data_IF_780938469792
#
_entry.id   IF_780938469792
#
_cell.length_a   1.000
_cell.length_b   1.000
_cell.length_c   1.000
_cell.angle_alpha   90.00
_cell.angle_beta   90.00
_cell.angle_gamma   90.00
#
_symmetry.space_group_name_H-M   'P 1'
#
loop_
_entity.id
_entity.type
_entity.pdbx_description
1 polymer ?
#
# COMPACT_ATOMS: atom_id res chain seq x y z
N UNK A 1 35.85 -62.35 -6.30
CA UNK A 1 35.40 -61.60 -4.98
C UNK A 1 36.29 -60.92 -4.65
N UNK A 2 36.00 -59.53 -4.44
CA UNK A 2 36.79 -58.31 -3.91
C UNK A 2 37.64 -58.93 -2.59
N UNK A 3 38.53 -58.71 -3.09
CA UNK A 3 39.68 -58.90 -1.97
C UNK A 3 39.33 -58.33 -0.59
N UNK A 4 39.66 -59.01 0.67
CA UNK A 4 39.54 -57.76 1.54
C UNK A 4 40.10 -56.55 1.75
N UNK A 5 41.48 -56.30 1.40
CA UNK A 5 42.32 -55.36 1.14
C UNK A 5 41.42 -53.91 0.18
N UNK A 6 40.51 -54.81 -0.73
CA UNK A 6 39.77 -54.22 -1.26
C UNK A 6 38.62 -53.21 -0.97
N UNK A 7 38.02 -53.99 0.15
CA UNK A 7 36.63 -54.08 1.09
C UNK A 7 37.55 -52.93 1.83
N UNK A 8 38.29 -53.33 2.42
CA UNK A 8 38.97 -52.13 3.34
C UNK A 8 39.44 -50.90 2.58
N UNK A 9 39.72 -50.41 1.84
CA UNK A 9 40.32 -49.76 0.79
C UNK A 9 38.77 -48.97 0.50
N UNK A 10 37.91 -49.37 -0.28
CA UNK A 10 36.76 -48.83 -0.10
C UNK A 10 36.03 -48.14 0.85
N UNK A 11 36.24 -49.08 1.82
CA UNK A 11 35.32 -48.38 3.22
C UNK A 11 36.11 -47.28 3.70
N UNK A 12 37.43 -47.43 3.72
CA UNK A 12 38.46 -45.89 4.42
C UNK A 12 38.46 -44.52 3.34
N UNK A 13 38.20 -45.39 2.18
CA UNK A 13 37.81 -44.42 1.08
C UNK A 13 36.26 -43.14 0.93
N UNK A 14 35.21 -44.35 1.62
CA UNK A 14 34.11 -43.76 1.92
C UNK A 14 34.35 -42.54 3.13
N UNK A 15 34.87 -43.07 3.78
CA UNK A 15 34.90 -42.60 5.33
C UNK A 15 35.31 -40.95 5.21
N UNK A 16 36.42 -40.80 4.53
CA UNK A 16 36.98 -39.71 4.20
C UNK A 16 36.30 -38.48 3.80
N UNK A 17 35.53 -38.72 2.50
CA UNK A 17 34.46 -38.31 1.88
C UNK A 17 33.34 -37.60 2.72
N UNK A 18 32.99 -38.43 3.97
CA UNK A 18 32.35 -37.02 4.85
C UNK A 18 32.61 -36.46 6.30
N UNK A 19 33.34 -37.05 6.27
CA UNK A 19 34.90 -36.41 7.63
C UNK A 19 34.88 -34.78 6.84
N UNK A 20 34.19 -33.75 6.20
CA UNK A 20 34.35 -32.11 6.22
C UNK A 20 34.15 -31.61 6.93
N UNK A 21 35.28 -30.79 7.75
CA UNK A 21 35.21 -30.22 8.50
C UNK A 21 33.93 -28.69 8.76
N UNK A 22 33.52 -28.39 7.39
CA UNK A 22 32.52 -27.24 7.10
C UNK A 22 30.96 -27.94 8.21
N UNK A 23 30.75 -27.08 9.01
CA UNK A 23 29.22 -27.69 9.12
C UNK A 23 28.49 -27.42 8.39
N UNK A 24 27.57 -28.40 7.73
CA UNK A 24 26.96 -28.40 7.21
C UNK A 24 25.73 -27.76 6.94
N UNK A 25 25.72 -27.04 8.31
CA UNK A 25 24.67 -25.56 8.86
C UNK A 25 24.82 -24.65 8.42
N UNK A 26 26.20 -24.35 7.99
CA UNK A 26 26.62 -23.31 7.01
C UNK A 26 26.61 -23.00 5.50
N UNK A 27 26.52 -24.50 5.36
CA UNK A 27 26.12 -24.58 3.58
C UNK A 27 24.64 -24.56 3.40
N UNK A 28 23.61 -24.74 4.30
CA UNK A 28 23.00 -24.17 4.05
C UNK A 28 21.99 -22.84 3.89
N UNK A 29 21.44 -23.20 2.84
CA UNK A 29 20.94 -21.40 1.91
C UNK A 29 20.04 -20.60 3.12
N UNK A 30 21.10 -19.89 4.01
CA UNK A 30 20.29 -19.21 4.62
C UNK A 30 19.01 -18.41 3.87
N UNK A 31 17.94 -18.08 4.71
CA UNK A 31 16.58 -17.60 4.30
C UNK A 31 17.60 -16.37 4.01
N UNK A 32 16.96 -16.07 2.72
CA UNK A 32 17.66 -14.92 2.22
C UNK A 32 16.57 -13.61 2.34
N UNK A 33 17.69 -12.65 3.43
CA UNK A 33 17.26 -11.55 3.58
C UNK A 33 16.34 -10.90 2.90
N UNK A 34 15.03 -10.42 2.89
CA UNK A 34 14.24 -9.39 2.01
C UNK A 34 13.39 -9.01 2.50
N UNK A 35 13.05 -7.37 2.00
CA UNK A 35 12.13 -6.77 2.44
C UNK A 35 11.31 -6.67 1.35
N UNK A 36 10.07 -5.97 1.54
CA UNK A 36 9.14 -5.61 0.19
C UNK A 36 9.12 -4.49 0.06
N UNK A 37 9.85 -3.77 -0.71
CA UNK A 37 9.55 -2.42 -1.39
C UNK A 37 8.27 -1.94 -1.37
N UNK A 38 7.54 -0.96 -0.88
CA UNK A 38 6.26 -0.89 -1.06
C UNK A 38 6.86 0.60 -1.68
N UNK A 39 5.76 0.86 -3.30
CA UNK A 39 5.97 1.77 -3.86
C UNK A 39 5.15 3.04 -3.21
N UNK A 40 5.94 4.12 -2.83
CA UNK A 40 5.17 4.88 -2.11
C UNK A 40 4.73 6.08 -3.00
N UNK A 41 3.51 5.91 -3.24
CA UNK A 41 2.49 6.71 -4.14
C UNK A 41 2.95 8.08 -3.75
N UNK A 42 2.36 9.48 -4.78
CA UNK A 42 2.71 10.35 -5.28
C UNK A 42 1.33 10.98 -4.01
N UNK A 43 1.51 11.29 -3.10
CA UNK A 43 0.43 12.39 -2.29
C UNK A 43 0.28 13.31 -2.89
N UNK A 44 -0.72 14.05 -3.06
CA UNK A 44 -0.96 15.46 -3.38
C UNK A 44 -1.00 16.37 -1.93
N UNK A 45 -0.59 17.73 -2.40
CA UNK A 45 -0.23 18.20 -0.90
C UNK A 45 -0.86 19.33 -1.48
N UNK A 46 -1.97 20.05 -0.72
CA UNK A 46 -2.64 21.04 -0.38
C UNK A 46 -1.94 22.15 0.30
N UNK A 47 -1.34 23.05 -0.21
CA UNK A 47 -0.09 23.78 0.52
C UNK A 47 -1.39 24.71 1.46
N UNK A 48 -1.97 25.78 1.59
CA UNK A 48 -2.67 25.57 2.39
C UNK A 48 -3.41 25.28 3.82
N UNK A 49 -3.36 23.84 3.61
CA UNK A 49 -4.16 23.12 4.43
C UNK A 49 -2.41 22.67 5.40
N UNK A 50 -1.70 22.63 4.72
CA UNK A 50 -0.41 21.96 5.27
C UNK A 50 0.11 23.40 6.26
N UNK A 51 -0.25 24.92 5.68
CA UNK A 51 0.24 26.24 5.88
C UNK A 51 -0.67 25.72 7.49
N UNK A 52 -1.66 25.69 7.50
CA UNK A 52 -3.16 25.79 8.67
C UNK A 52 -2.40 24.86 9.41
N UNK A 53 -2.03 23.48 9.43
CA UNK A 53 -1.46 22.40 10.05
C UNK A 53 -0.31 23.18 10.83
N UNK A 54 0.66 23.69 10.02
CA UNK A 54 1.68 23.87 10.34
C UNK A 54 1.70 25.31 11.78
N UNK A 55 0.45 25.74 11.05
CA UNK A 55 0.27 27.08 12.62
C UNK A 55 -0.34 26.79 13.67
N UNK A 56 -1.10 25.80 13.26
CA UNK A 56 -1.57 24.99 14.53
C UNK A 56 -0.94 24.10 15.63
N UNK A 57 0.23 23.82 14.85
CA UNK A 57 1.37 23.11 15.59
C UNK A 57 2.08 23.61 16.18
N UNK A 58 2.55 24.86 15.83
CA UNK A 58 3.28 25.64 16.81
C UNK A 58 2.57 26.61 17.36
N UNK A 59 0.95 26.71 18.06
CA UNK A 59 0.13 27.35 18.51
C UNK A 59 0.33 28.91 17.73
N UNK A 60 0.50 28.77 16.52
CA UNK A 60 0.76 30.66 15.92
C UNK A 60 -1.12 30.81 15.12
N UNK A 61 -1.62 32.27 15.37
CA UNK A 61 -2.56 31.88 14.44
C UNK A 61 -2.28 32.44 12.88
N UNK A 62 -2.81 31.13 12.11
CA UNK A 62 -2.90 31.69 10.40
C UNK A 62 -3.26 32.82 10.28
N UNK A 63 -2.32 33.54 9.09
CA UNK A 63 -3.17 34.94 8.22
C UNK A 63 -4.58 34.37 7.96
N UNK A 64 -5.14 35.24 7.49
CA UNK A 64 -6.77 35.22 6.74
C UNK A 64 -6.97 34.33 5.96
N UNK A 65 -5.74 34.81 4.91
CA UNK A 65 -5.90 34.47 3.43
C UNK A 65 -5.40 32.84 3.44
N UNK A 66 -4.57 32.31 3.90
CA UNK A 66 -4.49 30.89 4.70
C UNK A 66 -5.58 30.11 5.17
N UNK A 67 -6.36 30.76 6.31
CA UNK A 67 -7.25 30.13 6.56
C UNK A 67 -8.41 29.93 5.26
N UNK A 68 -8.94 31.32 4.53
CA UNK A 68 -9.68 30.81 3.97
C UNK A 68 -9.77 29.76 2.49
N UNK A 69 -8.46 29.91 2.18
CA UNK A 69 -7.95 28.91 1.14
C UNK A 69 -7.80 27.28 1.55
N UNK A 70 -7.75 27.38 2.97
CA UNK A 70 -7.51 25.80 3.33
C UNK A 70 -9.25 25.49 3.55
N UNK A 71 -9.81 26.49 4.04
CA UNK A 71 -11.22 26.07 3.87
C UNK A 71 -12.09 26.31 2.71
N UNK A 72 -11.43 27.00 1.30
CA UNK A 72 -11.98 26.71 0.32
C UNK A 72 -11.38 24.91 -0.08
N UNK A 73 -10.57 24.68 0.63
CA UNK A 73 -9.86 23.43 -0.26
C UNK A 73 -10.79 22.21 0.72
N UNK A 74 -12.20 22.47 1.29
CA UNK A 74 -12.92 21.41 1.60
C UNK A 74 -13.63 20.59 0.25
N UNK A 75 -12.67 19.51 0.02
CA UNK A 75 -12.94 18.41 -0.98
C UNK A 75 -13.59 17.70 -0.24
N UNK A 76 -15.16 17.48 -1.34
CA UNK A 76 -16.23 15.80 -1.67
C UNK A 76 -15.69 15.25 -2.39
N UNK A 77 -15.72 13.60 -2.12
CA UNK A 77 -16.10 12.77 -3.27
C UNK A 77 -17.24 11.63 -2.67
N UNK A 78 -18.32 11.44 -3.78
CA UNK A 78 -18.73 10.58 -3.63
C UNK A 78 -19.07 9.32 -4.66
N UNK A 79 -19.48 8.15 -4.99
CA UNK A 79 -19.28 7.05 -5.86
C UNK A 79 -20.76 7.53 -6.84
N UNK A 80 -20.28 7.63 -7.64
CA UNK A 80 -21.12 7.46 -9.27
C UNK A 80 -21.67 6.73 -9.51
N UNK A 81 -22.77 5.52 -9.35
CA UNK A 81 -22.82 4.30 -9.69
C UNK A 81 -24.11 3.81 -10.34
N UNK A 82 -23.71 3.45 -11.59
CA UNK A 82 -24.87 3.31 -12.89
C UNK A 82 -26.15 2.58 -12.23
N UNK A 83 -27.16 3.30 -13.45
CA UNK A 83 -28.52 2.37 -12.91
C UNK A 83 -28.68 0.98 -13.40
N UNK A 84 -28.00 0.96 -14.13
CA UNK A 84 -28.18 -0.20 -14.91
C UNK A 84 -26.76 -0.92 -15.70
N UNK A 85 -27.06 -1.84 -15.87
CA UNK A 85 -25.96 -2.76 -16.92
C UNK A 85 -25.54 -1.58 -17.81
N UNK A 86 -26.35 -0.80 -18.69
CA UNK A 86 -26.37 -0.12 -19.89
C UNK A 86 -25.73 1.26 -19.50
N UNK A 87 -25.39 1.30 -18.47
CA UNK A 87 -25.21 3.16 -17.91
C UNK A 87 -26.17 4.04 -18.16
N UNK A 88 -27.34 4.19 -18.16
CA UNK A 88 -28.32 4.74 -18.45
C UNK A 88 -28.11 6.39 -17.89
N UNK A 89 -27.99 5.94 -16.39
CA UNK A 89 -28.00 7.46 -15.67
C UNK A 89 -26.88 6.54 -14.71
N UNK A 90 -26.32 7.50 -14.20
CA UNK A 90 -25.13 7.61 -12.76
C UNK A 90 -26.11 8.21 -11.15
N UNK A 91 -25.99 7.30 -9.88
CA UNK A 91 -26.90 7.71 -8.90
C UNK A 91 -25.66 8.09 -8.07
N UNK A 92 -25.94 9.13 -7.12
CA UNK A 92 -24.78 9.74 -6.35
C UNK A 92 -25.89 9.63 -4.97
N UNK A 93 -25.41 9.13 -3.48
CA UNK A 93 -26.23 9.20 -2.40
C UNK A 93 -25.41 10.67 -2.04
N UNK A 94 -27.01 11.35 -1.37
CA UNK A 94 -26.80 12.61 -0.89
C UNK A 94 -27.71 12.81 0.23
N UNK A 95 -27.43 13.47 1.24
CA UNK A 95 -28.25 13.25 2.61
C UNK A 95 -29.19 15.14 2.23
N UNK A 96 -30.38 14.67 1.89
CA UNK A 96 -31.24 16.16 2.25
C UNK A 96 -32.06 16.59 3.56
N UNK A 97 -31.81 16.73 4.62
CA UNK A 97 -32.92 16.90 5.73
C UNK A 97 -32.64 15.87 6.49
N UNK A 98 -31.82 14.91 6.48
CA UNK A 98 -31.38 13.89 7.24
C UNK A 98 -31.83 12.68 6.25
N UNK A 99 -32.73 12.95 5.30
CA UNK A 99 -32.96 11.40 4.40
C UNK A 99 -31.69 11.49 3.72
N UNK A 100 -31.15 10.19 2.92
CA UNK A 100 -30.57 9.78 1.86
C UNK A 100 -31.54 9.65 0.72
N UNK A 101 -30.88 10.59 -0.22
CA UNK A 101 -31.41 10.26 -1.56
C UNK A 101 -30.44 9.65 -2.68
N UNK A 102 -31.25 8.74 -3.41
CA UNK A 102 -29.96 8.35 -4.76
C UNK A 102 -30.27 9.37 -5.15
N UNK A 103 -29.49 10.63 -6.17
CA UNK A 103 -29.39 11.24 -7.08
C UNK A 103 -28.87 11.76 -8.45
N UNK A 104 -29.50 11.98 -9.30
CA UNK A 104 -28.54 12.06 -10.78
C UNK A 104 -27.65 13.52 -10.90
N UNK A 105 -26.63 13.27 -10.78
CA UNK A 105 -25.73 14.84 -11.10
C UNK A 105 -25.74 15.20 -12.47
N UNK A 106 -27.13 15.69 -12.71
CA UNK A 106 -27.00 16.63 -14.29
C UNK A 106 -26.42 17.50 -14.54
N UNK A 107 -25.48 17.94 -15.36
CA UNK A 107 -24.57 19.38 -15.63
C UNK A 107 -25.61 20.26 -16.33
N UNK A 108 -26.81 19.61 -17.33
CA UNK A 108 -27.37 19.95 -18.38
C UNK A 108 -28.45 20.90 -17.78
N UNK A 109 -28.90 21.12 -16.38
CA UNK A 109 -30.02 21.58 -15.98
C UNK A 109 -29.02 22.38 -14.54
N UNK A 110 -29.86 22.81 -13.78
CA UNK A 110 -30.25 24.10 -12.58
C UNK A 110 -30.43 23.80 -11.69
N UNK A 111 -31.75 22.41 -11.50
CA UNK A 111 -32.27 22.65 -10.43
C UNK A 111 -32.52 21.14 -9.69
N UNK A 112 -32.65 20.82 -8.17
CA UNK A 112 -31.66 20.12 -7.56
C UNK A 112 -32.87 19.53 -6.61
#
# INVERSE_FOLDING_TARGET
MPSLRSVTALAALSCVSLASPVDRRSIEKRDTFSFNQVFRGTVRKNGPIQMAKVYNKYKGTAPADVQSAAAAAATGTVAATPEDDYDSLYLCPVTVGGTELELDFDTGSADL
#
